data_IF_000126857250
#
_entry.id   IF_000126857250
#
_cell.length_a   1.000
_cell.length_b   1.000
_cell.length_c   1.000
_cell.angle_alpha   90.00
_cell.angle_beta   90.00
_cell.angle_gamma   90.00
#
_symmetry.space_group_name_H-M   'P 1'
#
loop_
_entity.id
_entity.type
_entity.pdbx_description
1 polymer ?
#
# COMPACT_ATOMS: atom_id res chain seq x y z
N UNK A 1 3.38 -2.74 -9.62
CA UNK A 1 3.38 -3.17 -8.59
C UNK A 1 3.42 -2.28 -7.85
N UNK A 2 3.08 -2.59 -6.17
CA UNK A 2 3.18 -1.29 -4.81
C UNK A 2 4.50 -2.25 -3.90
N UNK A 3 5.66 -1.04 -3.90
CA UNK A 3 6.45 -1.52 -2.96
C UNK A 3 7.24 -3.09 -3.57
N UNK A 4 8.54 -2.85 -2.81
CA UNK A 4 9.12 -4.16 -3.38
C UNK A 4 9.45 -5.40 -2.46
N UNK A 5 9.41 -4.80 -0.93
CA UNK A 5 9.89 -5.60 0.19
C UNK A 5 10.82 -5.38 0.51
N UNK A 6 12.02 -5.93 1.51
CA UNK A 6 13.37 -6.23 2.19
C UNK A 6 13.92 -6.93 0.91
N UNK A 7 14.01 -8.04 0.68
CA UNK A 7 14.64 -8.94 0.06
C UNK A 7 14.55 -9.11 -1.37
N UNK A 8 15.21 -8.89 -2.88
CA UNK A 8 14.83 -9.36 -3.68
C UNK A 8 14.95 -10.67 -3.80
N UNK A 9 15.85 -12.01 -3.10
CA UNK A 9 15.13 -13.29 -2.89
C UNK A 9 13.67 -13.59 -3.03
N UNK A 10 13.51 -13.09 -1.67
CA UNK A 10 12.07 -13.24 -1.35
C UNK A 10 10.95 -13.09 -2.38
N UNK A 11 11.47 -11.97 -2.62
CA UNK A 11 10.50 -11.72 -3.94
C UNK A 11 10.32 -12.36 -5.04
N UNK A 12 11.31 -12.24 -5.81
CA UNK A 12 11.63 -13.67 -6.56
C UNK A 12 11.51 -14.76 -6.32
N UNK A 13 11.42 -15.72 -5.16
CA UNK A 13 10.97 -16.87 -4.79
C UNK A 13 9.49 -16.65 -4.65
N UNK A 14 8.99 -15.75 -4.49
CA UNK A 14 7.52 -15.67 -3.92
C UNK A 14 6.57 -15.48 -5.26
N UNK A 15 7.07 -14.55 -6.53
CA UNK A 15 6.85 -14.36 -7.81
C UNK A 15 6.48 -15.62 -8.33
N UNK A 16 7.40 -16.20 -8.44
CA UNK A 16 7.43 -17.79 -9.03
C UNK A 16 6.80 -18.62 -8.33
N UNK A 17 6.81 -18.78 -7.27
CA UNK A 17 5.68 -19.82 -6.19
C UNK A 17 4.16 -19.28 -6.72
N UNK A 18 4.02 -18.04 -6.96
CA UNK A 18 2.29 -17.79 -7.37
C UNK A 18 2.56 -17.95 -8.75
N UNK A 19 3.41 -17.75 -9.61
CA UNK A 19 3.03 -17.58 -11.23
C UNK A 19 2.58 -15.92 -11.68
N UNK A 20 3.75 -15.53 -10.66
CA UNK A 20 3.50 -14.25 -11.38
C UNK A 20 4.42 -13.22 -11.82
N UNK A 21 4.45 -13.11 -13.26
CA UNK A 21 5.40 -12.64 -13.86
C UNK A 21 5.88 -11.34 -14.13
N UNK A 22 6.64 -10.94 -13.03
CA UNK A 22 7.37 -9.61 -13.01
C UNK A 22 7.42 -8.70 -14.26
N UNK A 23 8.07 -9.58 -15.14
CA UNK A 23 8.44 -8.86 -16.43
C UNK A 23 7.42 -8.01 -17.57
N UNK A 24 5.98 -8.17 -16.30
CA UNK A 24 5.28 -7.56 -17.48
C UNK A 24 4.30 -6.85 -16.48
N UNK A 25 4.96 -6.41 -15.92
CA UNK A 25 4.64 -4.90 -15.04
C UNK A 25 5.22 -3.17 -15.69
N UNK A 26 3.49 -3.12 -15.82
CA UNK A 26 3.61 -1.37 -16.42
C UNK A 26 4.72 -0.19 -15.88
N UNK A 27 4.39 -0.28 -14.29
CA UNK A 27 5.07 0.72 -13.22
C UNK A 27 5.05 0.52 -12.15
N UNK A 28 6.16 0.86 -11.01
CA UNK A 28 6.74 0.32 -9.73
C UNK A 28 5.83 1.91 -9.06
N UNK A 29 4.46 1.77 -7.94
CA UNK A 29 4.76 2.80 -6.84
C UNK A 29 5.50 2.37 -5.62
N UNK A 30 6.43 2.95 -5.39
CA UNK A 30 7.09 2.96 -3.55
C UNK A 30 6.38 4.31 -2.93
N UNK A 31 6.28 3.74 -1.45
CA UNK A 31 5.31 4.23 -0.14
C UNK A 31 6.17 5.21 -0.02
N UNK A 32 7.60 4.84 0.31
CA UNK A 32 8.34 5.79 1.60
C UNK A 32 9.67 4.74 1.33
N UNK A 33 11.11 5.78 1.57
CA UNK A 33 12.18 5.35 0.99
C UNK A 33 12.81 4.21 1.91
N UNK A 34 12.23 3.41 3.08
CA UNK A 34 12.68 2.41 4.32
C UNK A 34 13.37 1.34 3.05
N UNK A 35 14.68 0.95 3.60
CA UNK A 35 15.09 -0.33 2.94
C UNK A 35 13.96 -1.73 2.80
N UNK A 36 13.09 -1.99 3.93
CA UNK A 36 12.04 -2.82 3.40
C UNK A 36 10.78 -2.95 3.18
N UNK A 37 11.02 -1.69 1.88
CA UNK A 37 9.86 -1.09 0.87
C UNK A 37 10.47 -1.23 -0.90
N UNK A 38 12.27 -0.64 -0.49
CA UNK A 38 12.68 -0.49 -1.88
C UNK A 38 13.18 -1.66 -2.23
N UNK A 39 14.28 -2.33 -1.46
CA UNK A 39 15.18 -3.47 -1.47
C UNK A 39 15.16 -4.82 -2.33
N UNK A 40 14.00 -5.29 -2.48
CA UNK A 40 13.45 -6.18 -3.60
C UNK A 40 13.50 -5.65 -4.90
N UNK A 41 13.61 -3.94 -5.11
CA UNK A 41 13.80 -3.27 -6.66
C UNK A 41 15.56 -4.49 -7.49
N UNK A 42 15.75 -4.53 -6.27
CA UNK A 42 17.10 -5.38 -7.58
C UNK A 42 16.98 -6.81 -8.37
N UNK A 43 15.97 -7.35 -7.71
CA UNK A 43 15.08 -8.48 -8.52
C UNK A 43 14.70 -7.97 -9.60
N UNK A 44 13.62 -7.03 -9.37
CA UNK A 44 12.67 -6.50 -10.59
C UNK A 44 13.66 -6.21 -11.86
N UNK A 45 14.99 -5.21 -11.22
CA UNK A 45 15.64 -4.74 -12.60
C UNK A 45 16.12 -5.75 -13.30
N UNK A 46 16.30 -7.01 -12.71
CA UNK A 46 17.21 -8.42 -13.60
C UNK A 46 15.79 -8.54 -14.17
N UNK A 47 14.40 -8.27 -14.01
CA UNK A 47 13.37 -8.89 -14.80
C UNK A 47 12.78 -7.89 -16.00
N UNK A 48 13.01 -6.89 -15.52
CA UNK A 48 12.06 -5.25 -15.92
C UNK A 48 13.05 -4.17 -16.11
N UNK A 49 13.57 -3.44 -16.93
CA UNK A 49 14.35 -2.35 -16.42
C UNK A 49 13.21 -1.05 -17.67
N UNK A 50 13.65 -0.16 -17.49
CA UNK A 50 13.38 1.05 -18.21
C UNK A 50 11.99 1.64 -18.21
N UNK A 51 11.55 1.08 -16.71
CA UNK A 51 9.59 1.32 -16.39
C UNK A 51 10.42 2.56 -15.30
N UNK A 52 8.41 3.11 -15.16
CA UNK A 52 8.46 4.29 -13.94
C UNK A 52 8.52 4.00 -12.60
N UNK A 53 9.06 4.29 -11.84
CA UNK A 53 8.82 4.33 -10.82
C UNK A 53 9.25 5.25 -9.63
N UNK A 54 7.19 5.64 -9.76
CA UNK A 54 7.08 6.74 -9.18
C UNK A 54 6.88 6.80 -7.24
N UNK A 55 8.13 7.76 -7.28
CA UNK A 55 8.21 8.37 -5.30
C UNK A 55 7.80 9.68 -4.67
N UNK A 56 7.29 9.71 -3.10
CA UNK A 56 7.42 10.52 -2.78
C UNK A 56 8.05 11.79 -2.93
N UNK A 57 7.67 13.04 -3.90
CA UNK A 57 8.69 13.65 -4.16
C UNK A 57 9.95 14.52 -3.70
N UNK A 58 9.31 14.78 -1.95
CA UNK A 58 10.43 15.04 -1.12
C UNK A 58 11.05 13.72 -0.47
N UNK A 59 11.02 11.99 -1.12
CA UNK A 59 11.93 11.35 -0.61
C UNK A 59 13.60 11.42 -0.94
N UNK A 60 14.15 10.76 0.72
CA UNK A 60 15.62 10.66 0.32
C UNK A 60 16.22 10.58 -1.05
N UNK A 61 16.95 12.00 -1.41
CA UNK A 61 17.68 11.79 -2.54
C UNK A 61 18.98 10.72 -2.45
N UNK A 62 19.58 10.22 -2.12
CA UNK A 62 20.31 9.08 -2.12
C UNK A 62 19.36 7.75 -2.17
N UNK A 63 18.23 7.27 -1.89
CA UNK A 63 17.46 6.54 -2.09
C UNK A 63 17.01 5.97 -3.58
N UNK A 64 16.41 7.75 -4.08
CA UNK A 64 15.91 7.58 -5.84
C UNK A 64 17.50 7.54 -6.18
N UNK A 65 18.89 7.80 -5.91
CA UNK A 65 19.60 7.82 -6.97
C UNK A 65 20.38 6.12 -7.07
N UNK A 66 19.93 5.32 -6.36
CA UNK A 66 20.13 3.83 -6.15
C UNK A 66 18.74 3.32 -6.84
N UNK A 67 17.67 4.04 -7.13
CA UNK A 67 16.51 3.55 -7.64
C UNK A 67 16.70 3.51 -9.87
N UNK A 68 17.38 4.80 -9.54
CA UNK A 68 17.99 4.81 -11.18
C UNK A 68 19.15 4.49 -11.60
N UNK A 69 19.91 4.23 -10.70
CA UNK A 69 21.00 3.26 -10.50
C UNK A 69 20.81 1.89 -11.17
N UNK A 70 19.95 1.28 -10.94
CA UNK A 70 19.13 0.07 -11.24
C UNK A 70 18.25 -0.15 -12.58
N UNK A 71 18.56 1.36 -13.45
CA UNK A 71 18.17 1.29 -14.69
C UNK A 71 16.84 1.95 -14.41
N UNK A 72 15.98 2.24 -13.66
CA UNK A 72 14.62 2.84 -13.86
C UNK A 72 14.41 4.60 -14.18
N UNK A 73 13.22 4.69 -14.45
CA UNK A 73 12.78 6.21 -14.28
C UNK A 73 11.71 6.36 -13.02
N UNK A 74 12.86 7.85 -12.08
CA UNK A 74 12.45 7.74 -11.07
C UNK A 74 11.31 9.34 -11.61
N UNK A 75 10.47 8.96 -11.16
CA UNK A 75 9.34 10.11 -11.20
C UNK A 75 9.01 10.74 -9.99
N UNK A 76 8.62 11.60 -9.56
CA UNK A 76 8.29 12.77 -8.43
C UNK A 76 7.12 12.69 -8.27
N UNK A 77 6.47 12.34 -7.36
CA UNK A 77 4.78 12.31 -7.01
C UNK A 77 4.70 13.29 -5.93
N UNK A 78 4.38 14.89 -6.15
CA UNK A 78 3.89 15.61 -4.91
C UNK A 78 2.79 15.73 -4.90
N UNK A 79 1.17 15.40 -5.73
CA UNK A 79 0.06 16.35 -5.87
C UNK A 79 -0.61 14.46 -5.99
N UNK A 80 -1.45 14.22 -5.61
CA UNK A 80 -2.48 13.14 -5.86
C UNK A 80 -2.38 12.98 -7.52
N UNK A 81 -2.45 11.86 -8.19
CA UNK A 81 -1.73 11.76 -9.79
C UNK A 81 -2.99 10.67 -10.19
N UNK A 82 -3.53 10.76 -11.33
CA UNK A 82 -4.33 9.45 -12.09
C UNK A 82 -3.30 8.89 -12.73
N UNK A 83 -2.86 7.82 -12.40
CA UNK A 83 -1.89 6.90 -13.60
C UNK A 83 -2.35 6.24 -14.50
N UNK A 84 -3.75 5.66 -14.36
CA UNK A 84 -4.04 4.97 -15.62
C UNK A 84 -5.70 5.27 -14.71
N UNK A 85 -6.70 4.92 -15.76
CA UNK A 85 -8.26 4.38 -15.47
C UNK A 85 -7.97 3.64 -14.45
N UNK A 86 -8.69 4.42 -13.30
CA UNK A 86 -8.97 3.85 -11.99
C UNK A 86 -7.89 3.55 -10.94
N UNK A 87 -6.45 4.31 -11.40
CA UNK A 87 -5.40 3.98 -10.82
C UNK A 87 -4.61 5.12 -10.16
N UNK A 88 -4.74 5.62 -8.85
CA UNK A 88 -4.60 7.11 -8.23
C UNK A 88 -3.17 6.71 -7.38
N UNK A 89 -2.13 7.68 -7.65
CA UNK A 89 -1.17 7.61 -6.31
C UNK A 89 -1.98 8.68 -5.54
N UNK A 90 -2.18 8.39 -4.45
CA UNK A 90 -2.03 9.45 -3.13
C UNK A 90 -1.23 10.36 -3.11
N UNK A 91 -1.23 11.43 -3.17
CA UNK A 91 -0.01 12.43 -2.67
C UNK A 91 0.55 12.55 -1.46
N UNK A 92 1.63 12.68 -1.59
CA UNK A 92 2.46 12.90 -0.23
C UNK A 92 2.30 13.62 0.88
N UNK A 93 2.49 12.75 1.95
CA UNK A 93 1.89 13.19 3.51
C UNK A 93 3.42 12.89 4.35
N UNK A 94 4.14 14.22 5.11
CA UNK A 94 4.58 13.83 5.86
C UNK A 94 4.39 13.68 6.86
N UNK A 95 5.39 12.51 7.56
CA UNK A 95 5.05 11.83 9.01
C UNK A 95 6.03 10.86 9.07
N UNK A 96 7.21 11.18 9.53
CA UNK A 96 8.78 11.01 8.76
C UNK A 96 8.61 9.50 8.46
N UNK A 97 9.53 9.12 7.23
CA UNK A 97 9.44 9.59 6.43
C UNK A 97 8.03 10.56 5.36
N UNK A 98 8.71 10.91 4.23
CA UNK A 98 7.56 11.41 2.90
C UNK A 98 7.04 10.40 2.74
N UNK A 99 5.18 9.73 2.60
CA UNK A 99 4.76 8.66 2.44
C UNK A 99 4.00 8.75 1.57
N UNK A 100 3.63 8.08 0.60
CA UNK A 100 2.22 8.27 -0.46
C UNK A 100 1.74 6.38 -0.43
N UNK A 101 0.32 6.96 -0.83
CA UNK A 101 -0.46 5.93 -0.88
C UNK A 101 -0.82 4.87 -2.75
N UNK A 102 -1.49 4.42 -2.35
CA UNK A 102 -2.13 3.69 -4.01
C UNK A 102 -3.65 3.67 -3.73
N UNK A 103 -4.34 4.42 -4.55
CA UNK A 103 -5.70 3.70 -4.33
C UNK A 103 -6.30 3.40 -5.60
N UNK A 104 -7.19 2.34 -5.95
CA UNK A 104 -7.58 1.83 -7.29
C UNK A 104 -9.09 1.97 -7.02
N UNK A 105 -9.58 2.34 -7.77
CA UNK A 105 -11.26 2.56 -8.32
C UNK A 105 -11.82 1.70 -8.73
N UNK A 106 -12.86 0.69 -8.07
CA UNK A 106 -13.59 -0.37 -8.62
C UNK A 106 -14.86 0.26 -8.64
N UNK A 107 -15.54 -0.05 -9.98
CA UNK A 107 -16.85 0.68 -10.25
C UNK A 107 -17.65 -0.76 -9.42
N UNK A 108 -18.77 0.15 -8.80
CA UNK A 108 -19.46 -0.79 -7.50
C UNK A 108 -19.04 -0.75 -6.71
N UNK A 109 -18.18 -0.51 -5.90
CA UNK A 109 -17.09 -0.55 -4.72
C UNK A 109 -16.75 0.94 -3.60
N UNK A 110 -16.13 1.31 -5.03
CA UNK A 110 -15.01 2.48 -4.33
C UNK A 110 -13.42 2.55 -4.60
N UNK A 111 -13.27 2.69 -3.12
CA UNK A 111 -11.29 3.06 -3.56
C UNK A 111 -11.21 1.57 -3.03
N UNK A 112 -9.78 0.95 -3.62
CA UNK A 112 -9.26 -0.11 -3.09
C UNK A 112 -8.00 0.84 -2.43
N UNK A 113 -7.74 0.67 -1.02
CA UNK A 113 -6.56 1.70 -0.48
C UNK A 113 -5.06 1.13 -0.28
N UNK A 114 -4.16 1.04 -0.68
CA UNK A 114 -2.87 0.65 -0.40
C UNK A 114 -2.11 1.24 0.41
N UNK A 115 -1.40 1.00 1.54
CA UNK A 115 -0.32 2.04 1.91
C UNK A 115 0.94 1.14 2.19
N UNK A 116 1.87 1.55 2.44
CA UNK A 116 3.22 0.63 2.86
C UNK A 116 3.33 0.63 4.42
N UNK A 117 3.68 1.68 5.25
CA UNK A 117 3.94 1.54 6.31
C UNK A 117 2.71 3.02 7.07
N UNK A 118 2.10 3.51 6.89
CA UNK A 118 1.15 4.98 7.37
C UNK A 118 2.09 5.19 8.27
N UNK A 119 3.11 5.75 8.35
CA UNK A 119 3.62 6.99 9.22
C UNK A 119 2.69 7.96 9.19
N UNK A 120 2.53 8.94 8.31
CA UNK A 120 1.43 10.05 8.90
C UNK A 120 0.39 9.26 9.16
N UNK A 121 -0.26 8.01 9.13
CA UNK A 121 -1.43 7.64 9.68
C UNK A 121 -2.06 7.03 8.43
N UNK A 122 -2.84 5.72 8.64
CA UNK A 122 -3.16 5.41 7.32
C UNK A 122 -4.79 5.68 7.18
N UNK A 123 -5.62 6.73 8.67
CA UNK A 123 -6.56 7.16 8.64
C UNK A 123 -6.39 8.24 7.70
N UNK A 124 -5.44 9.13 8.25
CA UNK A 124 -4.90 10.27 7.04
C UNK A 124 -5.01 10.16 5.40
N UNK A 125 -3.99 8.88 5.03
CA UNK A 125 -3.85 8.24 3.62
C UNK A 125 -5.26 8.39 2.90
N UNK A 126 -6.23 7.73 4.13
CA UNK A 126 -7.60 7.30 3.48
C UNK A 126 -8.39 8.41 3.41
N UNK A 127 -8.52 9.51 4.19
CA UNK A 127 -9.40 10.81 4.26
C UNK A 127 -8.60 11.66 3.43
N UNK A 128 -7.37 11.68 2.57
CA UNK A 128 -6.96 12.85 1.70
C UNK A 128 -7.60 12.10 0.24
N UNK A 129 -7.85 11.20 -0.18
CA UNK A 129 -8.32 10.30 -1.39
C UNK A 129 -9.80 10.57 -1.35
N UNK A 130 -10.28 10.30 0.32
CA UNK A 130 -11.84 10.24 0.34
C UNK A 130 -11.91 11.65 -0.22
N UNK A 131 -11.38 13.03 0.69
CA UNK A 131 -11.87 14.68 0.33
C UNK A 131 -11.44 14.33 -0.62
N UNK A 132 -10.53 14.12 -1.46
CA UNK A 132 -10.18 14.43 -3.56
C UNK A 132 -11.52 14.00 -4.00
N UNK A 133 -11.95 13.05 -3.81
CA UNK A 133 -13.10 12.13 -4.56
C UNK A 133 -14.31 12.11 -4.19
N UNK A 134 -14.50 12.23 -2.93
CA UNK A 134 -16.04 12.10 -2.66
C UNK A 134 -16.40 10.36 -2.50
N UNK A 135 -15.10 9.38 -2.64
CA UNK A 135 -15.50 7.99 -3.08
C UNK A 135 -14.66 7.36 -2.19
N UNK A 136 -16.22 7.08 -0.84
CA UNK A 136 -15.57 5.93 0.06
C UNK A 136 -14.62 4.79 -0.34
N UNK A 137 -13.48 4.33 0.71
CA UNK A 137 -12.80 3.33 0.46
C UNK A 137 -14.18 2.57 0.78
N UNK A 138 -13.38 1.43 0.20
CA UNK A 138 -14.32 0.00 0.36
C UNK A 138 -13.48 -1.04 0.99
N UNK A 139 -11.51 -1.20 0.84
CA UNK A 139 -10.95 -1.75 1.37
C UNK A 139 -9.46 -0.95 1.74
N UNK A 140 -9.67 -0.71 3.06
CA UNK A 140 -7.96 -0.18 3.34
C UNK A 140 -6.79 -1.44 3.50
N UNK A 141 -5.58 -1.13 3.30
CA UNK A 141 -4.73 -2.28 3.36
C UNK A 141 -3.45 -1.94 2.93
N UNK A 142 -2.25 -2.81 4.11
CA UNK A 142 -1.10 -1.95 4.38
C UNK A 142 -0.59 -2.25 5.72
N UNK A 143 0.47 -1.79 5.64
CA UNK A 143 1.24 -1.35 6.94
C UNK A 143 0.60 -0.17 7.35
N UNK A 144 0.49 -0.26 9.03
CA UNK A 144 -0.30 0.97 9.31
C UNK A 144 0.14 1.58 10.86
N UNK A 145 1.86 1.01 10.95
CA UNK A 145 2.48 1.92 11.63
C UNK A 145 2.16 2.01 13.32
N UNK A 146 1.18 1.13 13.66
CA UNK A 146 0.75 1.02 15.06
C UNK A 146 1.29 -0.08 16.05
N UNK A 147 2.25 -1.01 15.63
CA UNK A 147 3.01 -1.67 16.67
C UNK A 147 3.42 -0.75 18.02
N UNK A 148 2.91 -1.04 18.96
CA UNK A 148 3.49 -0.54 20.59
C UNK A 148 2.83 0.81 20.67
N UNK A 149 1.82 0.88 19.81
CA UNK A 149 0.80 2.24 19.78
C UNK A 149 -0.11 1.71 21.07
N UNK A 150 -0.14 2.72 22.02
CA UNK A 150 -1.02 2.43 23.10
C UNK A 150 -2.54 2.28 22.22
N UNK A 151 -3.50 1.47 23.01
CA UNK A 151 -4.96 1.36 22.53
C UNK A 151 -5.84 2.45 22.05
N UNK A 152 -5.80 3.18 22.58
CA UNK A 152 -6.64 4.36 22.54
C UNK A 152 -6.31 4.96 20.98
N UNK A 153 -5.25 5.32 21.19
CA UNK A 153 -4.33 5.59 19.00
C UNK A 153 -4.88 4.69 18.19
N UNK A 154 -4.61 2.84 18.44
CA UNK A 154 -5.24 1.99 17.37
C UNK A 154 -6.91 2.23 17.18
N UNK A 155 -7.53 1.99 18.38
CA UNK A 155 -9.45 2.49 18.62
C UNK A 155 -9.50 3.79 17.67
N UNK A 156 -8.93 4.69 17.83
CA UNK A 156 -8.82 6.20 17.37
C UNK A 156 -8.78 6.13 15.59
N UNK A 157 -7.73 5.15 15.27
CA UNK A 157 -7.76 4.80 13.86
C UNK A 157 -9.05 3.92 13.07
N UNK A 158 -8.90 2.84 13.99
CA UNK A 158 -10.56 2.03 13.61
C UNK A 158 -11.04 2.75 13.14
N UNK A 159 -11.67 4.22 14.53
CA UNK A 159 -13.15 4.81 14.29
C UNK A 159 -12.86 5.30 13.22
N UNK A 160 -11.99 6.15 12.71
CA UNK A 160 -11.35 7.13 11.84
C UNK A 160 -11.53 6.80 10.47
N UNK A 161 -11.13 5.11 10.37
CA UNK A 161 -11.57 4.72 9.18
C UNK A 161 -12.76 4.18 8.71
N UNK A 162 -13.53 3.81 10.21
CA UNK A 162 -15.01 3.41 9.73
C UNK A 162 -16.22 4.93 9.97
N UNK A 163 -15.80 6.08 9.78
CA UNK A 163 -16.36 7.53 9.78
C UNK A 163 -16.18 7.71 8.35
N UNK A 164 -14.84 7.02 7.39
CA UNK A 164 -15.23 7.21 6.24
C UNK A 164 -16.22 6.27 5.51
N UNK A 165 -16.80 5.73 6.12
CA UNK A 165 -17.78 4.64 5.86
C UNK A 165 -16.71 3.50 4.74
N UNK A 166 -15.79 3.17 5.55
CA UNK A 166 -14.50 1.69 5.16
C UNK A 166 -15.29 0.77 5.19
N UNK A 167 -15.38 -0.38 4.45
CA UNK A 167 -16.45 -1.47 4.01
C UNK A 167 -15.38 -2.28 5.39
N UNK A 168 -13.95 -2.34 4.72
CA UNK A 168 -13.25 -3.48 4.98
C UNK A 168 -11.57 -2.77 5.20
N UNK A 169 -11.45 -3.34 6.50
CA UNK A 169 -9.95 -3.49 7.13
C UNK A 169 -8.81 -4.72 6.88
N UNK A 170 -7.41 -4.38 6.49
CA UNK A 170 -6.37 -5.48 6.15
C UNK A 170 -5.35 -5.20 7.16
N UNK A 171 -4.79 -4.89 7.89
CA UNK A 171 -3.38 -4.67 8.63
C UNK A 171 -2.65 -5.72 8.42
N UNK A 172 -1.42 -5.72 7.58
CA UNK A 172 -0.57 -6.23 7.59
C UNK A 172 0.67 -5.45 8.10
N UNK A 173 2.33 -6.25 7.71
CA UNK A 173 3.71 -5.90 8.06
C UNK A 173 3.44 -5.03 9.84
N UNK A 174 3.87 -3.57 9.67
CA UNK A 174 4.31 -3.07 10.92
C UNK A 174 2.99 -2.58 11.53
N UNK A 175 1.54 -3.20 12.02
CA UNK A 175 0.85 -2.66 12.28
C UNK A 175 0.00 -3.28 13.75
N UNK A 176 0.75 -4.61 14.13
CA UNK A 176 0.97 -5.24 14.86
C UNK A 176 -0.22 -6.00 15.77
N UNK A 177 -0.26 -6.61 16.76
CA UNK A 177 -1.42 -8.05 16.78
C UNK A 177 -2.33 -6.92 17.62
N UNK A 178 -1.38 -5.84 18.12
CA UNK A 178 -3.01 -4.72 19.08
C UNK A 178 -4.39 -4.84 18.02
N UNK A 179 -3.78 -4.21 17.06
CA UNK A 179 -4.98 -3.75 15.76
C UNK A 179 -5.85 -4.76 15.51
N UNK A 180 -5.12 -6.15 14.86
CA UNK A 180 -5.87 -7.36 14.80
C UNK A 180 -6.32 -8.10 15.19
N UNK A 181 -6.02 -8.04 16.98
CA UNK A 181 -7.37 -8.57 17.75
C UNK A 181 -8.20 -7.57 18.00
N UNK A 182 -7.81 -6.56 18.01
CA UNK A 182 -9.75 -5.21 18.19
C UNK A 182 -10.41 -5.71 16.57
N UNK A 183 -9.58 -5.81 15.52
CA UNK A 183 -10.47 -5.70 15.12
C UNK A 183 -11.50 -7.38 14.53
N UNK A 184 -10.61 -8.09 14.95
CA UNK A 184 -10.78 -10.20 14.59
C UNK A 184 -11.88 -9.99 15.67
N UNK A 185 -12.15 -9.17 16.92
CA UNK A 185 -13.35 -9.47 18.09
C UNK A 185 -14.16 -8.53 18.09
N UNK A 186 -14.10 -7.15 17.93
CA UNK A 186 -15.09 -6.52 17.66
C UNK A 186 -15.44 -5.73 16.28
N UNK A 187 -14.41 -6.34 15.33
CA UNK A 187 -15.26 -5.46 13.79
C UNK A 187 -15.03 -6.83 12.98
N UNK A 188 -15.06 -8.26 13.29
CA UNK A 188 -15.22 -9.35 12.44
C UNK A 188 -15.29 -9.06 11.26
N UNK A 189 -16.64 -8.44 11.07
CA UNK A 189 -17.07 -8.26 9.78
C UNK A 189 -16.66 -7.44 8.77
N UNK A 190 -15.64 -6.61 9.24
CA UNK A 190 -14.81 -5.34 8.22
C UNK A 190 -13.17 -6.23 8.66
N UNK A 191 -12.72 -7.02 9.50
CA UNK A 191 -11.68 -7.03 9.49
C UNK A 191 -11.30 -8.72 7.89
N UNK A 192 -9.79 -8.60 7.45
CA UNK A 192 -9.77 -9.13 6.77
C UNK A 192 -8.29 -9.39 7.20
N UNK A 193 -7.75 -10.94 7.54
CA UNK A 193 -6.59 -11.53 7.45
C UNK A 193 -6.26 -11.73 6.18
N UNK A 194 -4.89 -11.23 5.96
CA UNK A 194 -3.92 -11.56 4.98
C UNK A 194 -2.43 -11.68 5.37
N UNK A 195 -1.76 -12.92 4.25
CA UNK A 195 -0.67 -13.09 4.60
C UNK A 195 -0.11 -12.74 3.55
N UNK A 196 1.33 -13.02 3.39
CA UNK A 196 1.94 -13.47 1.88
C UNK A 196 1.46 -14.24 1.56
N UNK A 197 1.15 -14.34 0.08
CA UNK A 197 0.39 -15.37 -1.30
C UNK A 197 -1.20 -15.45 -1.12
N UNK A 198 -1.14 -14.50 -0.22
CA UNK A 198 -3.17 -13.43 -0.09
C UNK A 198 -3.39 -13.42 -1.65
N UNK A 199 -4.57 -14.03 -2.50
CA UNK A 199 -4.99 -13.23 -3.64
C UNK A 199 -6.33 -12.68 -2.91
N UNK A 200 -6.73 -11.88 -3.60
CA UNK A 200 -7.95 -10.83 -3.34
C UNK A 200 -8.93 -11.11 -4.29
N UNK A 201 -10.00 -11.45 -4.44
CA UNK A 201 -10.58 -11.55 -5.28
C UNK A 201 -12.01 -10.28 -5.35
N UNK A 202 -12.36 -9.55 -6.06
CA UNK A 202 -13.35 -8.83 -6.04
C UNK A 202 -14.25 -9.21 -6.44
N UNK A 203 -15.83 -9.97 -5.99
CA UNK A 203 -16.58 -10.65 -7.35
C UNK A 203 -17.81 -9.39 -6.58
N UNK A 204 -18.82 -9.37 -7.40
CA UNK A 204 -20.04 -8.43 -7.45
C UNK A 204 -20.63 -8.10 -6.12
N UNK A 205 -20.49 -9.13 -4.79
CA UNK A 205 -21.14 -8.52 -3.77
C UNK A 205 -20.42 -9.42 -2.49
N UNK A 206 -18.75 -9.86 -3.02
CA UNK A 206 -18.13 -10.73 -1.69
C UNK A 206 -16.60 -10.16 -2.25
N UNK A 207 -15.83 -10.13 -0.91
CA UNK A 207 -14.50 -10.26 -0.89
C UNK A 207 -13.89 -11.92 -0.69
N UNK A 208 -13.40 -12.22 -1.45
CA UNK A 208 -12.91 -13.85 -1.66
C UNK A 208 -11.39 -13.73 -1.52
N UNK A 209 -10.78 -13.94 0.10
CA UNK A 209 -9.12 -14.45 -0.16
C UNK A 209 -9.09 -15.92 -0.09
N UNK A 210 -8.35 -15.77 -1.10
CA UNK A 210 -7.38 -17.46 -1.58
C UNK A 210 -6.14 -17.00 -1.06
N UNK A 211 -5.70 -18.36 -0.39
CA UNK A 211 -4.26 -18.16 -0.16
C UNK A 211 -3.52 -19.73 -0.09
#
# INVERSE_FOLDING_TARGET
MFDAGPDPNALESNSKTLGIDLSKIDFIVISHEHGDHVNGLQYVAKVRKNINVYVPAHMNILTKNWIRSLGFNVIDVYNTTILSKGVVIIGELYGPPYEQGLAIYVENRGLIIFSGCSHPGIDKISEKIFKATNISPFLVMGGFHLAGSPESKVRKVITNLLSLNTKYIAPIHCSGSLIRNILEKEYSQTFIKLHVGSKIYLDKNVIEVKN
#
